data_IF_282293481649
#
_entry.id   IF_282293481649
#
_cell.length_a   1.000
_cell.length_b   1.000
_cell.length_c   1.000
_cell.angle_alpha   90.00
_cell.angle_beta   90.00
_cell.angle_gamma   90.00
#
_symmetry.space_group_name_H-M   'P 1'
#
loop_
_entity.id
_entity.type
_entity.pdbx_description
1 polymer ?
#
# COMPACT_ATOMS: atom_id res chain seq x y z
N UNK A 1 -14.88 6.24 7.39
CA UNK A 1 -14.52 7.57 6.31
C UNK A 1 -14.28 7.07 5.22
N UNK A 2 -14.27 7.73 3.85
CA UNK A 2 -13.23 7.49 2.44
C UNK A 2 -12.18 6.86 2.58
N UNK A 3 -11.66 6.31 1.66
CA UNK A 3 -10.02 5.87 1.45
C UNK A 3 -9.32 7.36 1.60
N UNK A 4 -7.71 7.14 1.58
CA UNK A 4 -7.12 8.50 1.91
C UNK A 4 -7.08 8.62 0.00
N UNK A 5 -6.89 7.31 -0.90
CA UNK A 5 -7.27 7.21 -1.98
C UNK A 5 -7.50 5.87 -2.64
N UNK A 6 -8.50 6.54 -4.34
CA UNK A 6 -9.31 5.65 -4.79
C UNK A 6 -8.89 5.57 -6.06
N UNK A 7 -8.43 4.55 -7.07
CA UNK A 7 -8.25 4.31 -8.73
C UNK A 7 -9.19 3.31 -8.78
N UNK A 8 -9.42 3.37 -9.95
CA UNK A 8 -9.83 2.07 -10.71
C UNK A 8 -9.83 2.20 -11.98
N UNK A 9 -8.90 0.64 -12.70
CA UNK A 9 -8.49 1.08 -13.94
C UNK A 9 -9.56 -0.56 -14.68
N UNK A 10 -10.22 -0.21 -15.13
CA UNK A 10 -11.08 -1.85 -15.98
C UNK A 10 -11.62 -2.22 -14.59
N UNK A 11 -11.41 -3.63 -14.93
CA UNK A 11 -11.72 -4.02 -13.38
C UNK A 11 -10.51 -4.50 -12.05
N UNK A 12 -9.61 -3.93 -12.16
CA UNK A 12 -8.84 -3.51 -11.08
C UNK A 12 -9.06 -1.90 -10.46
N UNK A 13 -9.74 -2.72 -8.87
CA UNK A 13 -9.84 -1.64 -7.93
C UNK A 13 -8.28 -1.29 -6.72
N UNK A 14 -8.60 -0.02 -6.86
CA UNK A 14 -7.18 -0.12 -5.80
C UNK A 14 -7.65 0.88 -4.44
N UNK A 15 -8.04 0.79 -3.59
CA UNK A 15 -8.08 1.01 -2.42
C UNK A 15 -6.64 1.52 -1.56
N UNK A 16 -6.27 3.24 -1.28
CA UNK A 16 -4.78 3.61 -0.59
C UNK A 16 -5.10 3.99 1.10
N UNK A 17 -4.29 3.59 2.00
CA UNK A 17 -4.46 4.32 2.68
C UNK A 17 -3.13 4.75 3.18
N UNK A 18 -2.73 5.93 3.00
CA UNK A 18 -1.63 6.52 3.53
C UNK A 18 -0.72 6.63 4.70
N UNK A 19 0.00 6.20 5.40
CA UNK A 19 0.31 6.34 6.62
C UNK A 19 1.90 6.84 6.69
N UNK A 20 1.85 7.91 6.91
CA UNK A 20 3.09 8.66 8.07
C UNK A 20 3.57 7.88 9.30
N UNK A 21 3.96 7.02 9.69
CA UNK A 21 4.26 6.56 10.41
C UNK A 21 5.46 6.88 11.29
N UNK A 22 5.58 7.51 12.20
CA UNK A 22 7.30 7.97 13.16
C UNK A 22 6.75 6.22 13.89
N UNK A 23 8.33 5.35 14.18
CA UNK A 23 8.34 4.58 15.08
C UNK A 23 9.61 4.68 16.02
N UNK A 24 8.80 4.91 17.15
CA UNK A 24 9.74 5.64 18.51
C UNK A 24 11.19 4.66 18.59
N UNK A 25 11.47 5.81 18.97
CA UNK A 25 13.59 5.28 18.79
C UNK A 25 13.68 4.01 19.57
N UNK A 26 13.23 3.78 21.07
CA UNK A 26 12.93 2.44 22.04
C UNK A 26 12.44 1.64 21.54
N UNK A 27 11.99 1.52 20.49
CA UNK A 27 10.87 0.32 19.51
C UNK A 27 12.04 0.17 18.61
N UNK A 28 12.40 1.21 17.86
CA UNK A 28 13.27 0.78 17.03
C UNK A 28 14.70 0.03 16.73
N UNK A 29 15.40 0.25 17.84
CA UNK A 29 16.32 -0.23 18.60
C UNK A 29 16.45 -1.18 19.44
N UNK A 30 14.85 -1.60 19.65
CA UNK A 30 14.93 -3.02 21.03
C UNK A 30 15.38 -4.19 20.47
N UNK A 31 15.64 -5.17 21.16
CA UNK A 31 15.87 -6.46 20.75
C UNK A 31 15.22 -7.54 21.03
N UNK A 32 14.00 -6.84 21.87
CA UNK A 32 12.49 -7.81 21.87
C UNK A 32 11.62 -7.87 20.57
N UNK A 33 11.61 -8.49 19.83
CA UNK A 33 10.59 -8.80 18.46
C UNK A 33 9.38 -8.52 18.78
N UNK A 34 8.91 -9.35 20.06
CA UNK A 34 7.34 -9.20 20.23
C UNK A 34 6.79 -7.60 20.45
N UNK A 35 8.02 -6.94 21.17
CA UNK A 35 7.71 -5.83 21.41
C UNK A 35 7.49 -4.75 19.90
N UNK A 36 8.81 -5.35 19.17
CA UNK A 36 8.58 -4.56 17.62
C UNK A 36 7.28 -5.10 16.85
N UNK A 37 6.81 -6.29 16.72
CA UNK A 37 5.48 -6.72 15.93
C UNK A 37 4.65 -5.97 16.75
N UNK A 38 4.29 -5.85 17.73
CA UNK A 38 3.02 -5.20 18.44
C UNK A 38 2.92 -3.55 18.17
N UNK A 39 4.03 -3.31 18.08
CA UNK A 39 3.97 -1.60 17.73
C UNK A 39 3.83 -1.73 16.46
N UNK A 40 4.14 -2.45 15.44
CA UNK A 40 4.42 -2.09 14.07
C UNK A 40 2.76 -2.43 13.26
N UNK A 41 2.13 -3.63 14.26
CA UNK A 41 0.69 -3.69 14.06
C UNK A 41 -0.21 -3.01 14.66
N UNK A 42 -0.31 -2.52 15.60
CA UNK A 42 -0.85 -1.30 15.99
C UNK A 42 -0.85 -0.16 15.67
N UNK A 43 0.40 0.63 14.77
CA UNK A 43 0.25 1.59 13.85
C UNK A 43 -0.58 0.95 12.38
N UNK A 44 -0.05 0.17 11.68
CA UNK A 44 -0.20 -0.33 10.42
C UNK A 44 -1.84 -1.26 9.87
N UNK A 45 -2.16 -1.74 11.00
CA UNK A 45 -3.10 -2.47 11.31
C UNK A 45 -4.32 -2.31 12.48
N UNK A 46 -3.93 -2.02 12.98
CA UNK A 46 -4.48 -2.01 14.64
C UNK A 46 -6.41 -1.67 13.84
N UNK A 47 -6.52 -2.79 14.65
CA UNK A 47 -8.69 -3.17 15.00
C UNK A 47 -8.97 -2.73 16.37
N UNK A 48 -9.55 -2.16 16.21
CA UNK A 48 -10.18 -1.36 17.38
C UNK A 48 -11.58 -0.62 16.82
N UNK A 49 -12.74 -0.70 17.54
CA UNK A 49 -14.20 -0.18 17.36
C UNK A 49 -13.80 1.11 17.29
N UNK A 50 -13.38 1.49 17.81
CA UNK A 50 -13.54 3.63 18.09
C UNK A 50 -12.01 4.26 17.40
N UNK A 51 -11.03 2.97 16.79
CA UNK A 51 -9.66 3.89 16.15
C UNK A 51 -9.30 2.63 15.26
N UNK A 52 -9.53 2.63 14.04
CA UNK A 52 -9.30 1.60 13.15
C UNK A 52 -7.91 2.20 12.40
N UNK A 53 -7.07 1.49 12.14
CA UNK A 53 -5.35 2.46 11.14
C UNK A 53 -5.23 1.26 10.54
N UNK A 54 -4.75 1.92 8.92
CA UNK A 54 -3.85 0.89 8.10
C UNK A 54 -5.42 0.19 7.38
N UNK A 55 -4.16 -1.14 7.21
CA UNK A 55 -4.84 -1.99 7.07
C UNK A 55 -6.59 -2.85 7.42
N UNK A 56 -6.61 -2.42 8.95
CA UNK A 56 -8.22 -2.43 9.37
C UNK A 56 -9.20 -1.22 9.06
N UNK A 57 -8.77 -0.45 8.74
CA UNK A 57 -9.32 1.07 8.17
C UNK A 57 -9.77 0.29 6.61
N UNK A 58 -8.97 0.26 5.85
CA UNK A 58 -8.78 -0.31 4.26
C UNK A 58 -9.65 -1.49 4.01
N UNK A 59 -9.84 -2.69 5.01
CA UNK A 59 -10.55 -3.42 5.22
C UNK A 59 -12.42 -3.01 5.37
N UNK A 60 -12.38 -1.48 6.59
CA UNK A 60 -13.88 -1.09 6.84
C UNK A 60 -14.34 -0.56 5.45
N UNK A 61 -13.30 -0.11 5.26
CA UNK A 61 -13.87 1.11 3.57
C UNK A 61 -14.34 0.28 2.63
N UNK A 62 -13.16 -0.79 2.26
CA UNK A 62 -13.57 -1.54 1.10
C UNK A 62 -15.24 -2.67 1.85
N UNK A 63 -15.07 -3.21 2.60
CA UNK A 63 -16.92 -3.76 3.24
C UNK A 63 -17.91 -2.35 2.79
N UNK A 64 -17.74 -1.40 3.26
CA UNK A 64 -18.81 -0.29 2.94
C UNK A 64 -18.62 -0.04 1.38
N UNK A 65 -17.67 0.21 0.62
CA UNK A 65 -18.04 0.13 -0.99
C UNK A 65 -18.55 -1.07 -1.30
N UNK A 66 -18.07 -2.43 -1.41
CA UNK A 66 -18.74 -3.69 -1.63
C UNK A 66 -20.43 -3.92 -1.80
N UNK A 67 -20.63 -3.33 -0.21
CA UNK A 67 -21.88 -3.36 0.27
C UNK A 67 -22.87 -1.99 0.02
N UNK A 68 -22.36 -0.89 -0.77
CA UNK A 68 -23.42 -0.05 -1.84
C UNK A 68 -23.12 0.85 -0.73
N UNK A 69 -22.74 1.15 0.24
CA UNK A 69 -22.76 1.92 1.14
C UNK A 69 -21.70 3.29 1.17
N UNK A 70 -20.96 3.25 0.16
CA UNK A 70 -19.69 4.16 -0.16
C UNK A 70 -19.23 4.29 -1.99
N UNK A 71 -18.64 5.71 -2.17
CA UNK A 71 -18.22 5.63 -3.66
C UNK A 71 -19.33 5.81 -4.71
N UNK A 72 -20.53 5.24 -4.04
CA UNK A 72 -21.52 5.34 -5.58
C UNK A 72 -21.79 6.37 -6.12
N UNK A 73 -21.32 7.51 -5.76
CA UNK A 73 -21.64 9.26 -6.34
C UNK A 73 -20.69 8.85 -7.70
N UNK A 74 -19.52 8.39 -6.86
CA UNK A 74 -18.18 8.45 -7.91
C UNK A 74 -18.08 7.94 -8.68
N UNK A 75 -18.60 6.35 -8.70
CA UNK A 75 -17.96 4.84 -9.66
C UNK A 75 -18.82 4.13 -9.61
N UNK A 76 -19.29 3.20 -10.58
CA UNK A 76 -20.14 1.92 -10.80
C UNK A 76 -19.66 0.99 -9.20
N UNK A 77 -20.92 0.51 -9.28
CA UNK A 77 -20.72 -0.38 -8.26
C UNK A 77 -19.82 -1.66 -8.25
N UNK A 78 -19.82 -2.05 -7.25
CA UNK A 78 -18.74 -3.38 -7.07
C UNK A 78 -19.63 -4.78 -8.12
N UNK A 79 -18.93 -5.66 -9.08
CA UNK A 79 -19.16 -6.27 -9.67
C UNK A 79 -18.58 -7.92 -9.52
N UNK A 80 -19.26 -8.98 -9.76
CA UNK A 80 -18.36 -10.18 -10.09
C UNK A 80 -17.50 -10.19 -10.67
N UNK A 81 -15.94 -10.10 -10.15
CA UNK A 81 -15.28 -10.09 -11.69
C UNK A 81 -13.89 -9.05 -11.30
N UNK A 82 -14.46 -8.04 -10.65
CA UNK A 82 -13.50 -6.60 -10.13
C UNK A 82 -12.97 -7.14 -8.97
N UNK A 83 -11.21 -7.22 -9.03
CA UNK A 83 -10.14 -7.17 -8.69
C UNK A 83 -9.94 -6.14 -7.69
N UNK A 84 -10.13 -6.40 -6.08
CA UNK A 84 -10.07 -5.61 -5.40
C UNK A 84 -8.74 -5.57 -4.84
N UNK A 85 -7.38 -4.16 -4.55
CA UNK A 85 -6.02 -4.71 -4.28
C UNK A 85 -6.01 -3.24 -3.02
N UNK A 86 -5.83 -4.04 -1.75
CA UNK A 86 -5.75 -3.49 -0.54
C UNK A 86 -3.90 -2.42 -0.17
N UNK A 87 -4.13 -1.55 -0.51
CA UNK A 87 -2.02 -0.96 -0.46
C UNK A 87 -2.58 0.18 0.75
N UNK A 88 -1.25 -0.31 1.51
CA UNK A 88 -1.02 1.07 2.23
C UNK A 88 0.12 1.71 1.93
N UNK A 89 0.26 2.82 1.90
CA UNK A 89 1.47 3.94 1.16
C UNK A 89 2.41 4.18 2.44
N UNK A 90 3.39 4.30 2.70
CA UNK A 90 4.28 4.58 3.89
C UNK A 90 5.32 5.44 3.18
N UNK A 91 5.83 6.60 3.93
CA UNK A 91 7.24 7.07 3.97
C UNK A 91 8.49 6.83 4.44
N UNK A 92 7.93 5.70 5.27
CA UNK A 92 9.18 5.22 6.76
C UNK A 92 9.83 4.03 5.95
N UNK A 93 11.10 3.75 5.92
CA UNK A 93 11.40 2.67 5.19
C UNK A 93 11.93 1.62 6.45
N UNK A 94 11.44 1.87 7.54
CA UNK A 94 11.20 0.49 8.57
C UNK A 94 10.11 -0.34 8.02
N UNK A 95 9.52 -0.32 7.34
CA UNK A 95 8.09 -0.50 6.46
C UNK A 95 8.55 -1.17 5.68
N UNK A 96 9.76 -1.32 5.30
CA UNK A 96 10.74 -1.87 4.48
C UNK A 96 11.56 -3.24 4.35
N UNK A 97 11.22 -3.79 5.92
CA UNK A 97 12.18 -4.30 6.51
C UNK A 97 11.93 -6.24 6.11
N UNK A 98 12.05 -6.90 5.58
CA UNK A 98 11.83 -8.81 5.51
C UNK A 98 10.93 -9.19 6.28
N UNK A 99 9.98 -9.31 6.07
CA UNK A 99 8.59 -10.00 7.04
C UNK A 99 8.10 -8.83 7.04
N UNK A 100 8.01 -7.85 7.05
CA UNK A 100 7.32 -6.76 7.44
C UNK A 100 5.81 -6.67 6.92
N UNK A 101 5.59 -7.14 5.58
CA UNK A 101 4.95 -7.22 4.30
C UNK A 101 3.64 -8.28 5.26
N UNK A 102 4.53 -9.44 5.17
CA UNK A 102 3.72 -10.67 5.52
C UNK A 102 3.20 -10.58 6.90
N UNK A 103 3.76 -10.20 7.99
CA UNK A 103 3.27 -9.70 9.17
C UNK A 103 1.93 -9.03 9.10
N UNK A 104 2.03 -7.85 8.24
CA UNK A 104 0.90 -6.72 8.06
C UNK A 104 -0.29 -7.87 7.41
N UNK A 105 -0.15 -8.22 6.59
CA UNK A 105 -0.93 -9.56 5.76
C UNK A 105 -1.48 -10.54 6.55
N UNK A 106 -0.92 -10.94 7.36
CA UNK A 106 -1.90 -12.22 8.24
C UNK A 106 -2.38 -11.75 9.62
N UNK A 107 -1.81 -10.27 9.54
CA UNK A 107 -3.07 -9.68 10.37
C UNK A 107 -4.21 -9.31 9.98
N UNK A 108 -3.98 -8.63 8.26
CA UNK A 108 -5.18 -8.16 7.79
C UNK A 108 -6.11 -9.32 7.06
N UNK A 109 -5.76 -10.54 6.84
CA UNK A 109 -6.33 -11.84 7.26
C UNK A 109 -7.26 -12.42 7.51
N UNK A 110 -6.99 -12.32 9.18
CA UNK A 110 -7.09 -12.46 10.33
C UNK A 110 -8.64 -11.78 10.56
N UNK A 111 -7.89 -10.50 10.50
CA UNK A 111 -8.92 -9.09 10.80
C UNK A 111 -10.70 -9.30 9.88
N UNK A 112 -10.22 -9.47 8.57
CA UNK A 112 -11.21 -9.88 7.22
C UNK A 112 -11.45 -11.01 7.74
N UNK A 113 -11.76 -12.50 7.91
CA UNK A 113 -12.35 -13.72 8.56
C UNK A 113 -12.81 -13.12 9.71
N UNK A 114 -12.37 -12.86 11.02
CA UNK A 114 -12.91 -12.39 12.02
C UNK A 114 -14.42 -11.42 11.81
N UNK A 115 -14.09 -10.68 11.30
CA UNK A 115 -15.42 -9.29 10.90
C UNK A 115 -16.40 -8.77 9.43
N UNK A 116 -15.22 -9.77 8.62
CA UNK A 116 -15.61 -8.88 6.89
C UNK A 116 -15.50 -10.55 6.25
N UNK A 117 -16.52 -11.40 6.75
CA UNK A 117 -16.63 -12.87 6.14
C UNK A 117 -16.91 -12.64 4.38
N UNK A 118 -17.93 -10.99 4.43
CA UNK A 118 -18.43 -11.46 2.62
C UNK A 118 -17.25 -10.72 1.63
N UNK A 119 -16.44 -10.47 2.31
CA UNK A 119 -14.80 -10.36 1.65
C UNK A 119 -14.01 -11.43 0.90
N UNK A 120 -14.56 -12.05 1.66
CA UNK A 120 -13.80 -13.41 1.62
C UNK A 120 -13.48 -13.98 -0.05
N UNK A 121 -12.35 -14.26 -0.59
CA UNK A 121 -12.20 -14.45 -2.32
C UNK A 121 -12.05 -13.46 -2.85
N UNK A 122 -12.33 -11.78 -2.45
CA UNK A 122 -12.81 -10.92 -3.49
C UNK A 122 -11.73 -9.79 -3.25
N UNK A 123 -10.75 -10.29 -2.17
CA UNK A 123 -9.55 -9.19 -2.21
C UNK A 123 -8.50 -10.53 -2.69
N UNK A 124 -7.50 -9.30 -3.26
CA UNK A 124 -6.16 -9.55 -3.20
C UNK A 124 -5.77 -9.41 -2.27
N UNK A 125 -4.24 -10.03 -1.63
CA UNK A 125 -3.61 -9.52 -0.59
C UNK A 125 -3.16 -8.01 -0.45
N UNK A 126 -3.13 -7.85 0.79
CA UNK A 126 -2.55 -6.92 1.04
C UNK A 126 -0.89 -6.35 0.90
N UNK A 127 -0.57 -4.90 0.58
CA UNK A 127 0.66 -4.63 -0.11
C UNK A 127 0.97 -3.41 0.43
N UNK A 128 1.63 -3.41 1.62
CA UNK A 128 2.82 -2.21 1.63
C UNK A 128 3.67 -1.71 0.55
N UNK A 129 3.86 -0.53 0.37
CA UNK A 129 4.17 0.44 -0.41
C UNK A 129 4.97 1.65 -0.14
N UNK A 130 6.27 1.64 0.03
CA UNK A 130 6.91 2.63 0.15
C UNK A 130 6.84 4.17 -1.30
N UNK A 131 6.45 5.16 -0.74
CA UNK A 131 6.10 6.45 -1.81
C UNK A 131 7.48 6.35 -2.32
N UNK A 132 8.46 6.01 -2.47
CA UNK A 132 9.77 5.91 -3.13
C UNK A 132 9.45 5.07 -4.57
N UNK A 133 8.79 3.92 -4.55
CA UNK A 133 8.33 3.39 -5.35
C UNK A 133 7.73 3.60 -6.49
N UNK A 134 6.75 4.54 -6.24
CA UNK A 134 5.70 5.63 -7.13
C UNK A 134 6.81 6.55 -8.01
N UNK A 135 7.75 7.19 -6.83
CA UNK A 135 8.48 8.45 -7.46
C UNK A 135 9.73 7.14 -8.42
N UNK A 136 9.72 6.44 -7.95
CA UNK A 136 11.20 5.99 -8.84
C UNK A 136 10.14 5.12 -10.20
N UNK A 137 9.29 4.21 -10.51
CA UNK A 137 8.24 4.19 -11.52
C UNK A 137 7.27 5.10 -11.91
N UNK A 138 7.18 6.23 -11.50
CA UNK A 138 6.20 7.44 -12.62
C UNK A 138 6.17 6.91 -13.59
N UNK A 139 7.60 7.58 -14.65
CA UNK A 139 7.63 7.38 -15.88
C UNK A 139 7.43 6.30 -16.67
N UNK A 140 7.75 5.15 -15.90
CA UNK A 140 6.81 4.16 -16.57
C UNK A 140 5.83 3.38 -16.51
N UNK A 141 4.62 4.41 -15.55
CA UNK A 141 3.27 4.15 -15.29
C UNK A 141 2.95 5.27 -16.48
N UNK A 142 3.71 6.70 -16.30
CA UNK A 142 2.91 7.68 -17.37
C UNK A 142 2.72 7.09 -19.24
N UNK A 143 4.54 6.57 -19.39
CA UNK A 143 4.19 5.96 -20.81
C UNK A 143 3.80 4.67 -20.73
N UNK A 144 2.96 4.15 -19.55
CA UNK A 144 2.28 2.64 -20.45
C UNK A 144 3.05 1.73 -19.95
N UNK A 145 4.52 1.56 -19.57
CA UNK A 145 5.31 0.78 -19.74
C UNK A 145 5.43 -0.36 -19.00
N UNK A 146 4.31 -0.03 -17.23
CA UNK A 146 4.01 -0.55 -16.28
C UNK A 146 2.77 -0.63 -16.29
N UNK A 147 1.83 -1.66 -15.87
CA UNK A 147 0.56 -1.89 -15.85
C UNK A 147 0.71 -2.27 -13.62
N UNK A 148 0.12 -1.37 -13.19
CA UNK A 148 0.35 -1.30 -11.43
C UNK A 148 -0.69 -2.74 -11.28
N UNK A 149 -1.87 -2.92 -11.90
CA UNK A 149 -2.31 -4.42 -11.53
C UNK A 149 -1.16 -5.73 -11.69
N UNK A 150 -0.43 -5.25 -13.33
CA UNK A 150 0.68 -6.48 -13.12
C UNK A 150 1.77 -6.56 -12.11
N UNK A 151 2.03 -5.41 -12.27
CA UNK A 151 3.20 -5.36 -10.88
C UNK A 151 3.09 -6.32 -9.62
N UNK A 152 1.85 -5.48 -8.99
CA UNK A 152 1.36 -6.16 -8.21
C UNK A 152 0.92 -7.79 -8.13
N UNK A 153 0.25 -7.82 -9.02
CA UNK A 153 0.43 -9.64 -9.19
C UNK A 153 1.41 -10.13 -9.06
N UNK A 154 2.99 -9.69 -9.64
CA UNK A 154 3.50 -10.61 -9.63
C UNK A 154 4.72 -10.71 -8.24
N UNK A 155 4.75 -9.26 -7.84
CA UNK A 155 5.03 -9.61 -6.15
C UNK A 155 3.93 -10.50 -5.48
N UNK A 156 2.82 -10.16 -5.60
CA UNK A 156 1.71 -11.41 -4.87
C UNK A 156 2.64 -12.72 -5.18
N UNK A 157 2.53 -12.99 -6.15
CA UNK A 157 2.57 -14.80 -6.89
C UNK A 157 3.87 -15.22 -6.58
N UNK A 158 4.73 -14.15 -6.87
CA UNK A 158 6.46 -14.37 -6.61
C UNK A 158 6.84 -13.97 -4.91
N UNK A 159 6.15 -13.95 -4.01
CA UNK A 159 6.51 -13.76 -2.74
C UNK A 159 5.42 -13.65 -1.30
N UNK A 160 4.29 -13.03 -1.52
CA UNK A 160 3.70 -13.34 -0.51
C UNK A 160 2.96 -14.93 -0.63
N UNK A 161 2.34 -15.53 -1.73
CA UNK A 161 1.49 -16.24 -2.11
C UNK A 161 2.38 -18.15 -1.80
N UNK A 162 4.33 -17.90 -1.82
CA UNK A 162 4.71 -18.73 -1.41
C UNK A 162 4.90 -19.45 -0.30
N UNK A 163 4.11 -20.00 0.77
CA UNK A 163 4.06 -20.32 2.04
C UNK A 163 5.58 -20.96 2.51
N UNK A 164 6.40 -21.70 1.85
CA UNK A 164 8.01 -21.67 2.06
C UNK A 164 9.08 -20.57 2.36
N UNK A 165 8.29 -19.92 1.65
CA UNK A 165 9.75 -18.97 1.60
C UNK A 165 9.77 -18.30 3.20
N UNK A 166 11.00 -18.71 3.72
CA UNK A 166 11.36 -18.03 5.15
C UNK A 166 11.70 -16.45 5.23
N UNK A 167 11.99 -16.00 4.65
CA UNK A 167 11.84 -14.09 4.51
C UNK A 167 11.17 -13.81 3.29
N UNK A 168 10.43 -13.18 3.72
CA UNK A 168 9.71 -12.71 2.01
C UNK A 168 10.40 -10.95 2.06
N UNK A 169 10.58 -10.74 1.22
CA UNK A 169 11.37 -9.28 0.71
C UNK A 169 10.12 -8.59 0.85
N UNK A 170 10.25 -6.83 0.90
CA UNK A 170 9.17 -5.79 0.62
C UNK A 170 8.91 -5.42 -0.67
N UNK A 171 7.87 -4.80 -1.15
CA UNK A 171 7.28 -4.16 -2.40
C UNK A 171 8.87 -3.33 -3.00
N UNK A 172 8.98 -2.45 -1.54
CA UNK A 172 10.44 -1.35 -2.32
C UNK A 172 11.81 -2.49 -3.07
N UNK A 173 12.07 -3.52 -2.37
CA UNK A 173 13.24 -4.47 -2.21
C UNK A 173 12.63 -5.38 -3.83
N UNK A 174 11.71 -5.30 -3.59
CA UNK A 174 11.34 -6.21 -4.97
C UNK A 174 11.34 -5.07 -6.29
N UNK A 175 11.00 -4.09 -6.18
CA UNK A 175 11.06 -3.00 -7.27
C UNK A 175 12.39 -2.92 -7.34
N UNK A 176 13.28 -2.54 -6.29
CA UNK A 176 14.61 -2.35 -6.68
C UNK A 176 15.78 -3.48 -7.22
N UNK A 177 15.59 -4.90 -6.76
CA UNK A 177 15.71 -6.00 -7.73
C UNK A 177 15.12 -5.90 -9.41
N UNK A 178 14.22 -5.87 -9.44
CA UNK A 178 13.79 -5.68 -10.73
C UNK A 178 14.22 -4.36 -11.72
N UNK A 179 14.10 -3.68 -11.18
CA UNK A 179 14.54 -2.35 -12.04
C UNK A 179 16.10 -2.06 -11.11
N UNK A 180 16.58 -3.11 -10.81
CA UNK A 180 18.06 -2.97 -10.86
C UNK A 180 19.09 -2.18 -12.09
N UNK A 181 19.81 -0.92 -11.94
CA UNK A 181 20.62 -0.38 -13.18
C UNK A 181 19.51 0.69 -13.76
N UNK A 182 18.28 0.84 -13.37
CA UNK A 182 17.54 1.95 -14.67
C UNK A 182 18.48 3.36 -13.46
N UNK A 183 18.53 4.16 -14.19
CA UNK A 183 18.84 5.14 -13.67
C UNK A 183 18.28 5.88 -14.45
N UNK A 184 18.00 6.83 -12.86
CA UNK A 184 17.00 8.33 -13.81
C UNK A 184 17.75 8.92 -14.77
N UNK A 185 17.43 9.34 -15.57
CA UNK A 185 18.01 10.40 -16.68
C UNK A 185 18.00 11.46 -16.23
N UNK A 186 19.24 11.99 -16.29
CA UNK A 186 19.41 13.90 -15.76
C UNK A 186 17.93 14.92 -15.77
N UNK A 187 17.69 14.20 -17.06
CA UNK A 187 16.31 14.97 -17.80
C UNK A 187 15.06 14.61 -16.64
N UNK A 188 15.02 12.93 -16.23
CA UNK A 188 13.89 13.05 -15.49
C UNK A 188 13.90 13.43 -13.86
N UNK A 189 14.91 13.47 -13.35
CA UNK A 189 15.56 13.91 -12.50
C UNK A 189 15.09 16.09 -12.48
N UNK A 190 15.55 16.77 -13.35
CA UNK A 190 15.35 17.65 -13.40
C UNK A 190 13.45 17.86 -13.72
N UNK A 191 12.62 17.28 -14.32
CA UNK A 191 11.67 17.56 -14.52
C UNK A 191 10.87 17.35 -12.95
N UNK A 192 11.37 16.43 -12.37
CA UNK A 192 10.37 15.84 -11.40
C UNK A 192 10.97 17.40 -10.26
N UNK A 193 12.16 17.77 -10.10
CA UNK A 193 12.53 19.05 -9.48
C UNK A 193 12.33 20.29 -9.26
N UNK A 194 11.81 20.66 -11.19
CA UNK A 194 11.79 21.29 -11.83
C UNK A 194 9.70 21.34 -11.06
N UNK A 195 8.99 20.33 -11.47
CA UNK A 195 7.60 20.28 -10.67
C UNK A 195 7.28 20.50 -9.58
N UNK A 196 8.24 19.75 -8.74
CA UNK A 196 8.15 20.19 -7.34
C UNK A 196 8.00 21.79 -7.20
N UNK A 197 9.15 22.06 -7.20
CA UNK A 197 9.59 23.75 -6.93
C UNK A 197 8.34 24.21 -7.79
N UNK A 198 7.62 24.28 -9.01
CA UNK A 198 6.29 25.11 -9.19
C UNK A 198 5.31 24.91 -8.12
N UNK A 199 5.12 24.14 -7.91
CA UNK A 199 4.13 23.13 -6.94
C UNK A 199 4.38 24.11 -5.72
N UNK A 200 5.26 23.95 -5.15
CA UNK A 200 6.27 24.59 -3.77
C UNK A 200 5.74 26.08 -4.19
N UNK A 201 6.33 27.11 -5.27
CA UNK A 201 5.83 28.33 -5.22
C UNK A 201 4.85 28.55 -5.58
N UNK A 202 3.65 27.74 -6.11
CA UNK A 202 2.03 28.09 -5.94
C UNK A 202 1.79 27.77 -4.83
N UNK A 203 2.23 27.08 -3.47
CA UNK A 203 1.81 27.45 -2.51
C UNK A 203 2.30 28.45 -1.77
N UNK A 204 3.34 28.56 -1.47
CA UNK A 204 4.09 29.78 -1.31
C UNK A 204 3.82 31.28 -1.46
N UNK A 205 2.67 31.45 -3.13
CA UNK A 205 2.35 32.65 -3.27
C UNK A 205 0.88 32.55 -2.80
N UNK A 206 0.18 31.88 -2.25
CA UNK A 206 -1.16 32.27 -2.04
C UNK A 206 -1.10 31.84 -0.82
N UNK A 207 -0.38 31.57 0.24
CA UNK A 207 -0.05 31.76 1.75
C UNK A 207 0.24 33.45 2.06
#
# INVERSE_FOLDING_TARGET
>A
APPDYYLRDGNNIFFFECKDLLINNDIRYSTDLEKVKKELLDKICKDSTSNRKGGAQLLFTIDRYINGNSLSEFDRPYTIGDKIYPIIVTTNSVYDAYGVNELVMCRFIEIAKKRYSSLAGKLKLPIIINMDCFIKLMNDFHNGNIKFNELLDEYQSRYLEKPDMQFKPSFHHFIRTRYHGKKFSNTELHYLFSNLYESLGKILSNA
#
